data_IF_055479403609
#
_entry.id   IF_055479403609
#
_cell.length_a   1.000
_cell.length_b   1.000
_cell.length_c   1.000
_cell.angle_alpha   90.00
_cell.angle_beta   90.00
_cell.angle_gamma   90.00
#
_symmetry.space_group_name_H-M   'P 1'
#
loop_
_entity.id
_entity.type
_entity.pdbx_description
1 polymer ?
#
# COMPACT_ATOMS: atom_id res chain seq x y z
N UNK A 1 20.81 35.22 87.25
CA UNK A 1 21.53 34.73 85.85
C UNK A 1 20.74 34.22 85.16
N UNK A 2 20.38 34.74 83.96
CA UNK A 2 19.53 34.58 83.12
C UNK A 2 20.04 34.77 81.70
N UNK A 3 20.05 33.07 80.98
CA UNK A 3 20.75 33.30 79.69
C UNK A 3 19.53 33.33 78.52
N UNK A 4 19.89 34.15 77.82
CA UNK A 4 18.57 34.44 76.80
C UNK A 4 18.87 33.78 75.55
N UNK A 5 18.38 32.98 74.88
CA UNK A 5 18.77 32.25 73.75
C UNK A 5 18.11 32.43 72.56
N UNK A 6 18.49 33.17 71.42
CA UNK A 6 17.59 33.93 70.52
C UNK A 6 17.39 32.95 69.57
N UNK A 7 15.81 32.30 68.92
CA UNK A 7 15.37 31.50 67.86
C UNK A 7 15.79 32.19 66.92
N UNK A 8 16.20 31.40 65.83
CA UNK A 8 16.45 32.17 64.62
C UNK A 8 15.82 31.05 63.38
N UNK A 9 14.72 31.28 63.30
CA UNK A 9 13.86 30.55 62.29
C UNK A 9 14.75 30.63 61.02
N UNK A 10 14.83 28.81 60.76
CA UNK A 10 15.60 28.61 59.30
C UNK A 10 14.30 28.83 58.42
N UNK A 11 14.42 29.43 57.43
CA UNK A 11 13.72 29.06 56.36
C UNK A 11 14.17 28.29 55.30
N UNK A 12 12.99 27.10 55.55
CA UNK A 12 13.28 25.59 54.57
C UNK A 12 12.80 26.10 53.27
N UNK A 13 13.94 26.47 52.34
CA UNK A 13 13.87 26.58 50.86
C UNK A 13 13.28 25.06 50.54
N UNK A 14 12.11 24.77 50.24
CA UNK A 14 11.64 23.83 49.20
C UNK A 14 11.92 24.15 47.99
N UNK A 15 13.15 23.87 47.41
CA UNK A 15 13.26 24.09 45.95
C UNK A 15 12.35 22.95 45.37
N UNK A 16 11.64 23.47 44.51
CA UNK A 16 10.29 22.44 43.30
C UNK A 16 11.72 22.11 42.75
N UNK A 17 11.75 20.92 42.64
CA UNK A 17 12.47 19.94 41.23
C UNK A 17 11.28 19.51 40.52
N UNK A 18 11.03 20.39 39.51
CA UNK A 18 10.25 20.05 38.54
C UNK A 18 11.03 19.18 37.66
N UNK A 19 10.50 17.70 37.96
CA UNK A 19 11.12 16.45 36.88
C UNK A 19 10.19 16.43 35.72
N UNK A 20 10.82 17.38 35.20
CA UNK A 20 10.29 17.31 33.67
C UNK A 20 10.61 15.98 32.93
N UNK A 21 9.58 14.82 33.02
CA UNK A 21 9.21 13.37 32.46
C UNK A 21 9.04 13.94 30.89
N UNK A 22 10.29 14.06 30.05
CA UNK A 22 10.04 14.14 28.82
C UNK A 22 9.39 12.38 28.21
N UNK A 23 8.43 11.82 28.46
CA UNK A 23 8.25 10.85 27.72
C UNK A 23 8.53 11.14 26.56
N UNK A 24 9.10 10.10 26.45
CA UNK A 24 10.04 9.52 24.85
C UNK A 24 9.14 8.95 24.42
N UNK A 25 8.24 9.80 23.44
CA UNK A 25 7.33 8.60 22.10
C UNK A 25 8.12 7.88 21.32
N UNK A 26 8.38 6.94 21.98
CA UNK A 26 9.16 5.76 21.02
C UNK A 26 8.11 5.66 19.51
N UNK A 27 8.36 6.05 18.59
CA UNK A 27 8.17 6.15 17.10
C UNK A 27 8.68 5.05 16.71
N UNK A 28 8.07 4.32 16.85
CA UNK A 28 7.89 2.50 16.41
C UNK A 28 7.79 2.95 14.99
N UNK A 29 8.63 2.19 14.11
CA UNK A 29 8.20 2.50 12.64
C UNK A 29 7.25 1.15 12.39
N UNK A 30 6.47 1.90 11.96
CA UNK A 30 5.19 0.81 11.57
C UNK A 30 5.73 -0.25 10.32
N UNK A 31 6.03 -1.87 10.99
CA UNK A 31 6.31 -2.35 10.40
C UNK A 31 5.71 -3.06 9.16
N UNK A 32 5.67 -3.43 8.35
CA UNK A 32 4.85 -4.03 6.85
C UNK A 32 4.53 -5.65 7.72
N UNK A 33 3.48 -6.32 7.99
CA UNK A 33 2.25 -7.27 8.16
C UNK A 33 1.95 -7.88 7.59
N UNK A 34 2.10 -9.63 7.36
CA UNK A 34 1.63 -10.17 6.34
C UNK A 34 0.05 -10.73 6.55
N UNK A 35 -1.09 -10.43 5.99
CA UNK A 35 -2.27 -10.32 6.22
C UNK A 35 -2.96 -11.37 4.99
N UNK A 36 -3.78 -12.03 5.49
CA UNK A 36 -4.57 -12.78 4.79
C UNK A 36 -5.57 -11.98 3.36
N UNK A 37 -5.37 -12.59 2.55
CA UNK A 37 -6.29 -12.02 1.33
C UNK A 37 -7.51 -11.43 1.46
N UNK A 38 -8.64 -12.20 2.30
CA UNK A 38 -9.33 -11.48 2.78
C UNK A 38 -9.78 -10.27 3.67
N UNK A 39 -8.37 -9.42 3.71
CA UNK A 39 -8.70 -8.66 4.38
C UNK A 39 -7.92 -7.42 3.30
N UNK A 40 -7.44 -7.59 2.30
CA UNK A 40 -7.41 -6.94 0.98
C UNK A 40 -8.82 -7.19 0.27
N UNK A 41 -9.33 -7.48 0.06
CA UNK A 41 -10.44 -8.25 -1.34
C UNK A 41 -11.54 -7.14 -1.36
N UNK A 42 -12.39 -6.83 -0.25
CA UNK A 42 -13.30 -6.47 -0.07
C UNK A 42 -13.09 -4.51 -0.18
N UNK A 43 -11.42 -4.20 -0.10
CA UNK A 43 -10.65 -2.81 -0.05
C UNK A 43 -11.35 -2.57 -1.31
N UNK A 44 -11.05 -3.36 -2.53
CA UNK A 44 -10.67 -3.29 -3.76
C UNK A 44 -12.13 -3.21 -4.36
N UNK A 45 -13.40 -3.23 -4.09
CA UNK A 45 -14.57 -3.05 -4.88
C UNK A 45 -15.06 -1.57 -4.55
N UNK A 46 -14.93 -1.42 -6.16
CA UNK A 46 -15.48 -0.23 -6.69
C UNK A 46 -15.38 -0.02 -8.30
N UNK A 47 -15.90 1.09 -8.50
CA UNK A 47 -15.43 1.51 -9.85
C UNK A 47 -14.43 3.11 -9.71
N UNK A 48 -13.31 2.94 -10.45
CA UNK A 48 -12.39 4.28 -10.08
C UNK A 48 -12.44 4.46 -12.01
N UNK A 49 -11.96 6.15 -12.18
CA UNK A 49 -11.57 6.47 -13.08
C UNK A 49 -10.00 7.07 -12.67
N UNK A 50 -9.24 7.37 -14.04
CA UNK A 50 -7.82 8.28 -13.74
C UNK A 50 -6.85 7.57 -14.44
N UNK A 51 -5.82 8.13 -14.48
CA UNK A 51 -4.53 7.95 -15.36
C UNK A 51 -3.92 6.57 -15.30
N UNK A 52 -3.37 6.19 -16.05
CA UNK A 52 -2.62 4.88 -16.43
C UNK A 52 -1.40 5.18 -16.93
N UNK A 53 -0.11 4.80 -16.90
CA UNK A 53 1.02 5.04 -17.57
C UNK A 53 2.25 4.17 -17.04
N UNK A 54 3.21 3.57 -18.46
CA UNK A 54 4.37 2.76 -17.57
C UNK A 54 5.23 4.27 -18.19
N UNK A 55 6.34 4.11 -17.60
CA UNK A 55 7.24 5.01 -17.03
C UNK A 55 8.24 5.20 -18.55
N UNK A 56 7.83 6.45 -18.80
CA UNK A 56 8.31 7.37 -20.06
C UNK A 56 7.12 7.52 -21.04
N UNK A 57 5.80 6.32 -20.94
CA UNK A 57 4.88 6.56 -21.95
C UNK A 57 3.75 7.69 -21.74
N UNK A 58 3.34 8.47 -22.23
CA UNK A 58 1.91 9.50 -22.45
C UNK A 58 1.17 8.84 -21.47
N UNK A 59 0.61 9.17 -20.52
CA UNK A 59 -1.14 8.59 -19.81
C UNK A 59 -1.99 8.41 -20.36
N UNK A 60 -2.50 7.42 -20.26
CA UNK A 60 -4.07 7.24 -20.57
C UNK A 60 -5.63 7.41 -19.60
N UNK A 61 -5.85 7.35 -19.61
CA UNK A 61 -7.49 7.87 -18.98
C UNK A 61 -7.78 5.86 -18.93
N UNK A 62 -8.19 5.37 -18.30
CA UNK A 62 -8.92 4.38 -17.77
C UNK A 62 -9.70 4.53 -16.73
N UNK A 63 -10.49 3.24 -16.82
CA UNK A 63 -11.86 2.86 -16.22
C UNK A 63 -11.55 1.74 -15.62
N UNK A 64 -10.82 1.24 -13.97
CA UNK A 64 -10.86 0.35 -13.53
C UNK A 64 -12.01 -0.23 -12.61
N UNK A 65 -12.59 -1.01 -13.19
CA UNK A 65 -13.76 -1.80 -11.64
C UNK A 65 -13.54 -3.07 -11.20
N UNK A 66 -13.61 -3.09 -9.87
CA UNK A 66 -13.33 -3.95 -8.64
C UNK A 66 -14.28 -5.27 -8.76
N UNK A 67 -13.47 -6.05 -8.45
CA UNK A 67 -15.41 -7.09 -7.82
C UNK A 67 -14.47 -8.47 -7.11
N UNK A 68 -15.15 -8.32 -5.87
CA UNK A 68 -14.39 -9.08 -4.61
C UNK A 68 -15.70 -10.47 -4.35
N UNK A 69 -15.19 -11.76 -4.74
CA UNK A 69 -16.56 -12.37 -4.20
C UNK A 69 -16.84 -12.78 -3.08
N UNK A 70 -18.21 -13.56 -3.13
CA UNK A 70 -18.89 -13.29 -1.58
C UNK A 70 -17.93 -14.21 -0.69
N UNK A 71 -16.76 -15.31 -0.81
CA UNK A 71 -16.45 -15.54 0.06
C UNK A 71 -15.07 -14.62 -0.04
N UNK A 72 -14.61 -13.78 -0.15
CA UNK A 72 -13.52 -13.02 -0.07
C UNK A 72 -11.91 -13.93 -0.66
N UNK A 73 -12.46 -14.97 -1.98
CA UNK A 73 -11.46 -15.57 -1.89
C UNK A 73 -10.95 -15.25 -3.27
N UNK A 74 -11.31 -14.18 -4.10
CA UNK A 74 -11.10 -13.99 -5.21
C UNK A 74 -11.19 -12.30 -5.72
N UNK A 75 -10.77 -11.68 -6.37
CA UNK A 75 -10.58 -10.30 -6.67
C UNK A 75 -10.75 -10.04 -8.30
N UNK A 76 -11.04 -9.36 -8.98
CA UNK A 76 -11.04 -9.24 -10.12
C UNK A 76 -11.13 -7.78 -10.48
N UNK A 77 -9.76 -7.12 -11.13
CA UNK A 77 -9.85 -6.05 -11.40
C UNK A 77 -9.85 -5.55 -13.15
N UNK A 78 -10.38 -5.16 -13.70
CA UNK A 78 -10.69 -5.03 -15.25
C UNK A 78 -10.66 -3.64 -15.22
N UNK A 79 -9.24 -3.17 -15.61
CA UNK A 79 -9.02 -2.09 -16.39
C UNK A 79 -9.43 -2.20 -18.10
N UNK A 80 -9.68 -0.90 -18.64
CA UNK A 80 -10.35 -0.06 -19.38
C UNK A 80 -9.61 1.03 -20.36
N UNK A 81 -9.28 1.16 -20.88
CA UNK A 81 -8.60 2.97 -21.63
C UNK A 81 -10.02 3.45 -22.42
N UNK A 82 -10.68 3.86 -21.49
CA UNK A 82 -11.82 4.42 -22.17
C UNK A 82 -12.76 3.54 -22.80
N UNK A 83 -14.01 4.37 -23.50
CA UNK A 83 -14.54 3.67 -24.33
C UNK A 83 -14.62 3.30 -25.66
N UNK A 84 -13.04 3.78 -25.80
CA UNK A 84 -12.93 3.33 -27.00
C UNK A 84 -11.88 2.15 -27.42
N UNK A 85 -11.27 1.52 -26.20
CA UNK A 85 -10.05 0.67 -26.39
C UNK A 85 -10.86 -0.70 -26.88
N UNK A 86 -10.66 -1.38 -27.76
CA UNK A 86 -10.99 -2.96 -28.14
C UNK A 86 -10.58 -3.86 -27.07
N UNK A 87 -10.00 -3.56 -26.06
CA UNK A 87 -9.91 -4.94 -24.91
C UNK A 87 -9.77 -4.23 -23.41
N UNK A 88 -9.48 -5.08 -22.45
CA UNK A 88 -9.79 -4.87 -21.43
C UNK A 88 -8.27 -5.45 -20.65
N UNK A 89 -7.27 -4.92 -19.58
CA UNK A 89 -6.89 -5.77 -18.92
C UNK A 89 -7.31 -6.23 -17.82
N UNK A 90 -7.69 -7.74 -17.42
CA UNK A 90 -8.03 -8.02 -16.32
C UNK A 90 -6.60 -8.79 -15.42
N UNK A 91 -7.01 -8.50 -14.26
CA UNK A 91 -6.42 -8.93 -13.04
C UNK A 91 -6.56 -10.16 -12.10
N UNK A 92 -6.80 -10.97 -12.36
CA UNK A 92 -7.79 -11.85 -11.19
C UNK A 92 -6.47 -12.65 -10.26
N UNK A 93 -6.81 -11.60 -8.74
CA UNK A 93 -6.59 -12.41 -7.59
C UNK A 93 -6.86 -13.82 -7.43
N UNK A 94 -6.22 -14.56 -6.93
CA UNK A 94 -6.82 -15.67 -5.81
C UNK A 94 -6.03 -16.19 -4.54
N UNK A 95 -6.82 -16.16 -3.75
CA UNK A 95 -6.16 -16.87 -2.74
C UNK A 95 -5.75 -18.13 -2.90
N UNK A 96 -4.00 -18.58 -2.55
CA UNK A 96 -3.38 -19.63 -2.84
C UNK A 96 -2.93 -20.21 -1.02
N UNK A 97 -3.10 -20.25 -0.51
CA UNK A 97 -2.77 -20.89 0.93
C UNK A 97 -2.67 -19.71 1.65
N UNK A 98 -1.51 -19.21 1.55
CA UNK A 98 -0.64 -18.38 2.39
C UNK A 98 -0.44 -16.99 1.35
N UNK A 99 -0.20 -17.39 0.08
CA UNK A 99 0.20 -16.38 -1.02
C UNK A 99 -1.02 -15.87 -1.64
N UNK A 100 -0.77 -15.38 -2.81
CA UNK A 100 -1.95 -14.69 -3.75
C UNK A 100 -1.31 -15.14 -5.01
N UNK A 101 -2.34 -15.90 -5.76
CA UNK A 101 -2.20 -16.04 -7.37
C UNK A 101 -2.86 -15.23 -8.37
N UNK A 102 -1.93 -14.20 -8.76
CA UNK A 102 -2.41 -13.04 -9.95
C UNK A 102 -2.40 -13.85 -11.54
N UNK A 103 -3.83 -14.27 -11.89
CA UNK A 103 -3.41 -14.40 -13.47
C UNK A 103 -3.87 -13.09 -13.99
N UNK A 104 -2.98 -12.39 -14.71
CA UNK A 104 -3.05 -11.52 -15.64
C UNK A 104 -3.20 -11.82 -17.11
N UNK A 105 -4.03 -10.69 -17.79
CA UNK A 105 -4.33 -11.11 -19.32
C UNK A 105 -4.60 -9.47 -19.77
N UNK A 106 -3.50 -8.69 -20.67
CA UNK A 106 -3.45 -7.69 -21.06
C UNK A 106 -4.63 -7.59 -22.49
N UNK A 107 -5.42 -8.60 -22.81
CA UNK A 107 -6.55 -8.21 -23.67
C UNK A 107 -6.03 -8.82 -24.78
N UNK A 108 -4.55 -9.46 -25.07
CA UNK A 108 -4.24 -9.53 -26.35
C UNK A 108 -3.27 -10.96 -26.20
N UNK A 109 -2.25 -10.74 -25.35
CA UNK A 109 -1.34 -11.86 -25.11
C UNK A 109 -1.74 -13.13 -24.90
N UNK A 110 -0.92 -14.28 -23.95
CA UNK A 110 -1.00 -15.10 -23.06
C UNK A 110 -1.08 -14.81 -21.93
N UNK A 111 -1.90 -15.59 -20.84
CA UNK A 111 -2.44 -15.19 -19.73
C UNK A 111 -0.90 -15.19 -18.82
N UNK A 112 -0.51 -14.75 -17.86
CA UNK A 112 0.18 -14.54 -17.04
C UNK A 112 0.31 -15.02 -15.71
N UNK A 113 0.85 -16.21 -14.88
CA UNK A 113 0.53 -15.97 -13.66
C UNK A 113 1.82 -15.90 -12.73
N UNK A 114 1.50 -15.37 -11.39
CA UNK A 114 2.34 -15.22 -10.80
C UNK A 114 1.82 -15.21 -8.86
N UNK A 115 2.69 -15.88 -8.17
CA UNK A 115 2.61 -15.95 -7.02
C UNK A 115 3.00 -14.79 -6.59
N UNK A 116 2.38 -13.75 -5.43
CA UNK A 116 2.31 -13.43 -4.28
C UNK A 116 2.45 -13.54 -3.01
N UNK A 117 2.95 -12.86 -1.87
CA UNK A 117 2.91 -12.31 -0.83
C UNK A 117 2.16 -11.13 -0.53
N UNK A 118 1.42 -10.76 0.76
CA UNK A 118 0.45 -9.93 0.82
C UNK A 118 0.86 -9.27 2.40
N UNK A 119 1.12 -8.04 1.98
CA UNK A 119 1.58 -7.41 3.25
C UNK A 119 0.57 -6.30 3.50
N UNK A 120 0.45 -5.26 4.37
CA UNK A 120 0.30 -4.00 4.89
C UNK A 120 0.60 -3.03 5.87
N UNK A 121 0.62 -2.19 5.31
CA UNK A 121 1.64 -1.28 6.42
C UNK A 121 0.82 0.02 5.65
N UNK A 122 0.04 0.76 7.28
CA UNK A 122 -0.37 2.20 6.85
C UNK A 122 -1.76 2.22 6.19
N UNK A 123 -2.49 1.11 6.30
CA UNK A 123 -3.54 1.38 5.66
C UNK A 123 -3.02 1.10 3.65
N UNK A 124 -1.97 1.05 3.24
CA UNK A 124 -1.05 0.57 2.06
C UNK A 124 -1.32 -0.63 2.19
N UNK A 125 -1.22 -1.80 0.65
CA UNK A 125 -0.96 -2.89 0.20
C UNK A 125 -0.08 -3.39 -0.41
N UNK A 126 0.51 -4.30 -0.34
CA UNK A 126 1.63 -4.37 -1.23
C UNK A 126 1.85 -6.18 -1.11
N UNK A 127 2.21 -6.17 -2.73
CA UNK A 127 2.18 -7.79 -3.03
C UNK A 127 3.65 -8.00 -3.54
N UNK A 128 4.23 -8.76 -2.81
CA UNK A 128 5.29 -8.75 -2.94
C UNK A 128 5.70 -10.52 -3.69
N UNK A 129 6.44 -10.38 -5.02
CA UNK A 129 6.46 -11.53 -5.54
C UNK A 129 8.06 -11.77 -6.98
N UNK A 130 8.02 -12.60 -7.28
CA UNK A 130 9.21 -12.85 -8.42
C UNK A 130 8.57 -13.13 -9.79
N UNK A 131 9.33 -13.24 -10.55
CA UNK A 131 8.88 -12.89 -12.39
C UNK A 131 9.93 -12.47 -13.48
N UNK A 132 9.41 -12.38 -14.46
CA UNK A 132 10.27 -12.42 -15.42
C UNK A 132 9.36 -10.75 -15.96
N UNK A 133 10.11 -9.81 -16.25
CA UNK A 133 9.87 -8.36 -16.88
C UNK A 133 10.73 -8.34 -17.82
N UNK A 134 10.17 -7.89 -19.05
CA UNK A 134 10.69 -7.92 -20.50
C UNK A 134 12.39 -9.00 -20.70
N UNK A 135 11.73 -10.05 -20.23
CA UNK A 135 12.27 -11.29 -20.35
C UNK A 135 13.60 -11.64 -19.41
N UNK A 136 13.82 -10.70 -18.43
CA UNK A 136 14.41 -10.68 -17.60
C UNK A 136 14.34 -11.25 -16.52
N UNK A 137 14.40 -11.71 -15.19
CA UNK A 137 13.94 -11.92 -13.79
C UNK A 137 13.88 -10.69 -13.11
N UNK A 138 13.03 -10.65 -12.12
CA UNK A 138 12.95 -9.48 -11.28
C UNK A 138 11.94 -9.84 -10.02
N UNK A 139 12.63 -9.28 -8.74
CA UNK A 139 11.22 -9.22 -7.71
C UNK A 139 10.40 -7.83 -8.70
N UNK A 140 8.99 -8.22 -8.41
CA UNK A 140 7.96 -7.62 -8.44
C UNK A 140 7.30 -7.02 -6.79
N UNK A 141 7.21 -5.72 -6.71
CA UNK A 141 6.06 -5.39 -6.30
C UNK A 141 4.90 -4.97 -6.90
N UNK A 142 3.66 -5.30 -6.22
CA UNK A 142 2.67 -4.35 -6.95
C UNK A 142 2.19 -3.20 -5.21
N UNK A 143 1.94 -2.27 -5.62
CA UNK A 143 1.79 -1.66 -4.24
C UNK A 143 -0.07 -0.85 -4.72
N UNK A 144 -0.75 -1.13 -3.73
CA UNK A 144 -1.79 -0.14 -3.65
C UNK A 144 -1.89 0.83 -2.52
N UNK A 145 -1.65 2.07 -2.72
CA UNK A 145 -1.45 3.00 -1.82
C UNK A 145 -2.80 3.93 -1.41
N UNK A 146 -3.56 3.88 -0.25
CA UNK A 146 -4.61 4.93 0.27
C UNK A 146 -4.24 6.26 -0.16
N UNK A 147 -4.95 7.18 -0.95
CA UNK A 147 -5.11 8.03 -1.21
C UNK A 147 -5.51 9.21 -0.47
N UNK A 148 -6.78 8.99 -0.28
CA UNK A 148 -8.17 9.20 0.77
C UNK A 148 -9.17 8.09 1.34
N UNK A 149 -9.67 9.00 2.55
CA UNK A 149 -10.17 7.70 3.10
C UNK A 149 -11.81 7.81 2.34
N UNK A 150 -12.06 8.75 1.42
CA UNK A 150 -12.88 8.33 0.21
C UNK A 150 -12.98 7.31 -0.85
N UNK A 151 -12.03 6.56 -0.85
CA UNK A 151 -11.37 4.98 -1.05
C UNK A 151 -11.13 5.39 -2.73
N UNK A 152 -9.83 6.77 -2.88
CA UNK A 152 -8.57 6.99 -3.79
C UNK A 152 -8.02 6.17 -3.15
N UNK A 153 -7.21 5.22 -4.58
CA UNK A 153 -5.86 4.73 -4.33
C UNK A 153 -4.85 5.03 -5.48
N UNK A 154 -3.57 4.81 -5.61
CA UNK A 154 -2.53 4.47 -6.42
C UNK A 154 -1.92 3.65 -6.59
N UNK A 155 -2.45 2.53 -7.61
CA UNK A 155 -1.55 1.46 -7.52
C UNK A 155 -0.42 1.51 -8.84
N UNK A 156 0.65 0.93 -8.19
CA UNK A 156 2.05 1.28 -8.95
C UNK A 156 2.73 -0.07 -8.64
N UNK A 157 3.32 -0.70 -10.01
CA UNK A 157 4.15 -2.02 -10.02
C UNK A 157 5.35 -1.33 -10.47
N UNK A 158 6.16 -1.73 -9.04
CA UNK A 158 7.82 -2.02 -8.98
C UNK A 158 8.32 -3.26 -9.12
N UNK A 159 9.51 -2.85 -9.92
CA UNK A 159 10.25 -4.10 -10.42
C UNK A 159 11.99 -3.48 -10.18
N UNK A 160 12.54 -4.63 -9.61
CA UNK A 160 13.78 -4.71 -9.31
C UNK A 160 14.86 -5.78 -9.96
N UNK A 161 15.60 -5.62 -11.06
CA UNK A 161 15.86 -6.50 -11.67
C UNK A 161 16.94 -7.58 -11.08
N UNK A 162 17.37 -8.81 -11.23
CA UNK A 162 18.15 -9.21 -10.37
C UNK A 162 19.32 -9.32 -11.33
N UNK A 163 19.47 -9.17 -12.28
CA UNK A 163 21.17 -8.93 -12.87
C UNK A 163 21.35 -7.61 -12.90
N UNK A 164 20.86 -6.69 -12.13
CA UNK A 164 21.06 -5.41 -12.33
C UNK A 164 21.69 -5.03 -10.83
N UNK A 165 22.53 -4.33 -10.76
CA UNK A 165 23.84 -3.93 -9.77
C UNK A 165 22.51 -2.48 -8.89
N UNK A 166 21.54 -2.32 -9.61
CA UNK A 166 20.23 -1.85 -8.45
C UNK A 166 19.59 -2.81 -7.47
N UNK A 167 20.28 -2.01 -6.40
CA UNK A 167 19.41 -2.96 -5.48
C UNK A 167 18.76 -2.38 -4.58
N UNK A 168 17.35 -2.04 -5.56
CA UNK A 168 16.41 -1.16 -5.44
C UNK A 168 15.18 -1.73 -6.44
N UNK A 169 13.66 -1.28 -5.67
CA UNK A 169 12.96 -1.08 -6.57
C UNK A 169 12.70 0.09 -7.29
N UNK A 170 12.12 0.14 -8.58
CA UNK A 170 12.27 1.15 -9.94
C UNK A 170 10.47 0.86 -9.96
N UNK A 171 10.06 2.20 -10.52
CA UNK A 171 8.92 1.99 -10.91
C UNK A 171 8.87 2.05 -12.26
N UNK A 172 7.75 0.94 -12.79
CA UNK A 172 7.62 0.41 -13.99
C UNK A 172 6.42 1.01 -14.68
N UNK A 173 5.27 1.01 -13.70
CA UNK A 173 3.76 1.43 -14.37
C UNK A 173 3.07 1.95 -13.16
N UNK A 174 2.24 2.58 -13.35
CA UNK A 174 1.04 2.70 -12.28
C UNK A 174 -0.52 3.66 -12.72
N UNK A 175 -1.08 3.56 -11.77
CA UNK A 175 -2.71 3.92 -12.14
C UNK A 175 -3.30 4.16 -10.83
N UNK A 176 -3.67 5.96 -11.11
CA UNK A 176 -4.23 6.99 -10.22
C UNK A 176 -5.69 5.97 -10.48
N UNK A 177 -6.52 6.15 -8.95
CA UNK A 177 -7.72 5.77 -8.81
C UNK A 177 -8.35 6.64 -8.35
N UNK A 178 -9.09 7.52 -9.01
CA UNK A 178 -10.09 7.99 -7.99
C UNK A 178 -11.57 7.84 -8.32
N UNK A 179 -12.22 7.61 -6.97
CA UNK A 179 -14.26 6.74 -7.01
C UNK A 179 -14.63 7.58 -8.12
N UNK A 180 -15.42 6.77 -9.23
CA UNK A 180 -16.63 7.31 -9.62
C UNK A 180 -17.60 7.70 -8.90
N UNK A 181 -18.43 8.48 -8.51
CA UNK A 181 -19.45 8.85 -8.30
C UNK A 181 -20.76 7.79 -8.46
N UNK A 182 -21.37 7.44 -7.70
CA UNK A 182 -22.76 6.91 -8.02
C UNK A 182 -23.39 7.44 -8.94
N UNK A 183 -24.05 7.34 -10.33
CA UNK A 183 -24.76 7.26 -11.20
C UNK A 183 -25.85 7.90 -10.42
N UNK A 184 -26.61 8.95 -9.95
CA UNK A 184 -28.08 8.59 -9.47
C UNK A 184 -29.32 8.68 -10.43
#
# INVERSE_FOLDING_TARGET
>A
MALIIPRRLGKLLIKNVLILALGSLAIFPAQAVKISFKAFCPQMVGQWQGNAAKVGEIPKQVIVNGFCSHDQRQLILSVSVGTRAPYSETWWFREQGEQVLLTYYDGVSQEKQQLFSLYQQNGDYSLLGEGVVNARAALIQLLFEAKSPQGAWQWTQNIQYLDDDIDRYQLFRGIEMTPVAPSH
#
